data_IF_713539053802
#
_entry.id   IF_713539053802
#
_cell.length_a   1.000
_cell.length_b   1.000
_cell.length_c   1.000
_cell.angle_alpha   90.00
_cell.angle_beta   90.00
_cell.angle_gamma   90.00
#
_symmetry.space_group_name_H-M   'P 1'
#
loop_
_entity.id
_entity.type
_entity.pdbx_description
1 polymer ?
#
# COMPACT_ATOMS: atom_id res chain seq x y z
N UNK A 1 -20.62 5.64 0.91
CA UNK A 1 -20.22 4.28 1.03
C UNK A 1 -18.71 4.75 1.97
N UNK A 2 -17.70 6.22 1.70
CA UNK A 2 -17.05 6.39 2.73
C UNK A 2 -17.37 6.61 4.17
N UNK A 3 -18.33 6.62 4.32
CA UNK A 3 -18.86 7.19 5.90
C UNK A 3 -19.18 5.86 6.36
N UNK A 4 -19.99 4.39 5.48
CA UNK A 4 -20.14 3.69 5.91
C UNK A 4 -18.50 2.96 6.27
N UNK A 5 -17.50 3.33 5.82
CA UNK A 5 -16.16 2.55 6.11
C UNK A 5 -15.61 2.97 7.51
N UNK A 6 -15.67 4.38 7.27
CA UNK A 6 -15.64 4.77 8.72
C UNK A 6 -16.10 4.64 10.22
N UNK A 7 -16.80 4.21 9.68
CA UNK A 7 -18.47 3.22 10.74
C UNK A 7 -18.02 1.98 11.39
N UNK A 8 -17.50 1.07 10.27
CA UNK A 8 -16.86 0.16 10.70
C UNK A 8 -15.69 -0.39 11.35
N UNK A 9 -14.51 0.34 10.32
CA UNK A 9 -13.44 0.55 11.34
C UNK A 9 -13.64 1.28 12.38
N UNK A 10 -14.25 2.37 13.10
CA UNK A 10 -14.59 2.74 14.35
C UNK A 10 -15.73 1.75 14.91
N UNK A 11 -16.19 0.94 14.67
CA UNK A 11 -17.01 -0.40 15.11
C UNK A 11 -16.23 -1.55 15.78
N UNK A 12 -15.15 -1.93 14.66
CA UNK A 12 -14.16 -2.93 15.22
C UNK A 12 -12.84 -2.31 16.44
N UNK A 13 -12.89 -1.35 15.83
CA UNK A 13 -12.45 -0.33 17.57
C UNK A 13 -12.67 -0.31 18.75
N UNK A 14 -14.13 -0.79 19.02
CA UNK A 14 -14.56 -0.13 20.08
C UNK A 14 -15.12 -1.86 20.99
N UNK A 15 -15.33 -2.44 19.88
CA UNK A 15 -15.41 -4.35 20.48
C UNK A 15 -14.31 -4.85 21.15
N UNK A 16 -13.06 -4.34 21.10
CA UNK A 16 -12.16 -5.29 21.70
C UNK A 16 -11.30 -4.60 22.50
N UNK A 17 -11.88 -5.25 23.49
CA UNK A 17 -11.76 -5.43 25.32
C UNK A 17 -10.33 -6.23 25.37
N UNK A 18 -9.21 -5.68 25.41
CA UNK A 18 -8.40 -6.39 25.20
C UNK A 18 -7.69 -5.94 26.93
N UNK A 19 -7.46 -7.72 27.61
CA UNK A 19 -6.16 -7.73 28.41
C UNK A 19 -4.84 -7.80 28.04
N UNK A 20 -4.01 -6.65 28.58
CA UNK A 20 -2.94 -6.14 27.80
C UNK A 20 -1.29 -6.95 28.44
N UNK A 21 -2.10 -8.08 28.52
CA UNK A 21 -0.75 -9.54 28.70
C UNK A 21 -0.08 -10.08 27.33
N UNK A 22 -0.54 -10.18 26.16
CA UNK A 22 -0.03 -11.02 24.92
C UNK A 22 -0.87 -10.36 23.66
N UNK A 23 -0.40 -9.25 23.44
CA UNK A 23 -0.73 -8.73 22.46
C UNK A 23 -0.57 -9.46 21.06
N UNK A 24 -1.40 -10.33 20.32
CA UNK A 24 -0.37 -11.27 19.57
C UNK A 24 -0.61 -10.57 18.45
N UNK A 25 -2.20 -10.11 17.97
CA UNK A 25 -2.30 -9.52 16.96
C UNK A 25 -1.88 -8.25 16.49
N UNK A 26 -2.20 -7.85 15.24
CA UNK A 26 -1.47 -6.14 15.12
C UNK A 26 -2.49 -6.18 13.30
N UNK A 27 -2.82 -4.70 13.13
CA UNK A 27 -3.63 -4.56 12.49
C UNK A 27 -3.35 -3.52 12.26
N UNK A 28 -3.00 -2.52 10.59
CA UNK A 28 -2.28 -1.56 10.61
C UNK A 28 -2.81 -0.78 8.90
N UNK A 29 -3.06 0.22 9.17
CA UNK A 29 -3.12 1.22 7.90
C UNK A 29 -2.24 2.27 7.31
N UNK A 30 -1.76 2.33 6.78
CA UNK A 30 -0.34 3.25 5.58
C UNK A 30 -0.44 3.35 4.55
N UNK A 31 0.25 4.81 4.66
CA UNK A 31 0.61 5.56 3.17
C UNK A 31 1.51 5.75 3.00
N UNK A 32 2.46 5.16 1.97
CA UNK A 32 3.26 5.48 1.12
C UNK A 32 3.99 6.29 -0.34
N UNK A 33 5.14 6.95 -0.32
CA UNK A 33 5.54 7.75 -1.24
C UNK A 33 6.85 6.37 -1.81
N UNK A 34 7.00 6.62 -3.30
CA UNK A 34 7.55 6.49 -3.97
C UNK A 34 7.86 4.72 -4.12
N UNK A 35 6.93 3.99 -4.64
CA UNK A 35 6.61 2.44 -4.77
C UNK A 35 7.17 1.92 -5.88
N UNK A 36 7.49 0.87 -5.72
CA UNK A 36 8.18 0.51 -6.98
C UNK A 36 7.06 0.18 -8.33
N UNK A 37 5.98 0.74 -7.94
CA UNK A 37 4.77 0.49 -8.97
C UNK A 37 4.51 1.70 -9.50
N UNK A 38 4.86 3.07 -8.85
CA UNK A 38 5.49 4.56 -9.37
C UNK A 38 6.76 4.18 -10.06
N UNK A 39 7.57 3.72 -9.72
CA UNK A 39 8.67 3.88 -10.55
C UNK A 39 8.54 3.39 -11.48
N UNK A 40 8.37 2.25 -11.39
CA UNK A 40 8.00 1.39 -13.22
C UNK A 40 7.01 2.48 -14.05
N UNK A 41 5.98 3.02 -13.37
CA UNK A 41 5.04 3.81 -14.29
C UNK A 41 6.05 5.05 -14.81
N UNK A 42 6.82 5.61 -14.10
CA UNK A 42 7.66 6.74 -14.51
C UNK A 42 8.42 5.50 -15.42
N UNK A 43 8.93 4.91 -15.62
CA UNK A 43 10.19 4.96 -16.49
C UNK A 43 9.13 4.05 -17.57
N UNK A 44 7.75 3.40 -17.29
CA UNK A 44 7.27 3.45 -18.74
C UNK A 44 6.65 4.77 -19.51
N UNK A 45 5.92 5.71 -18.68
CA UNK A 45 5.85 7.17 -18.91
C UNK A 45 7.17 7.95 -19.61
N UNK A 46 8.09 7.89 -19.10
CA UNK A 46 9.14 8.25 -20.25
C UNK A 46 9.57 7.67 -21.03
N UNK A 47 9.08 6.75 -21.73
CA UNK A 47 9.16 6.06 -23.08
C UNK A 47 7.77 7.11 -23.68
N UNK A 48 6.38 7.09 -23.06
CA UNK A 48 5.82 7.87 -23.23
C UNK A 48 5.56 9.44 -23.12
N UNK A 49 6.76 9.90 -22.40
CA UNK A 49 6.87 11.68 -21.79
C UNK A 49 7.96 12.48 -23.25
N UNK A 50 8.41 11.21 -23.80
CA UNK A 50 9.00 11.85 -25.61
C UNK A 50 7.82 12.19 -25.93
N UNK A 51 6.45 12.34 -25.88
CA UNK A 51 5.16 12.97 -26.24
C UNK A 51 4.26 13.99 -25.15
N UNK A 52 4.69 14.34 -24.43
CA UNK A 52 4.71 15.71 -23.37
C UNK A 52 3.36 15.11 -22.94
N UNK A 53 3.08 14.10 -21.87
CA UNK A 53 2.03 13.73 -21.24
C UNK A 53 2.40 13.78 -19.94
N UNK A 54 1.59 14.83 -19.20
CA UNK A 54 1.64 14.95 -17.23
C UNK A 54 0.94 13.73 -16.81
N UNK A 55 1.87 13.02 -15.75
CA UNK A 55 1.31 11.71 -14.93
C UNK A 55 0.61 12.30 -13.62
N UNK A 56 -0.74 11.70 -12.95
CA UNK A 56 -0.59 12.69 -11.52
C UNK A 56 -0.94 11.18 -11.07
N UNK A 57 0.12 10.77 -10.00
CA UNK A 57 -0.14 9.30 -8.78
C UNK A 57 -0.41 9.90 -7.48
N UNK A 58 -1.27 8.79 -7.48
CA UNK A 58 -1.73 8.47 -5.95
C UNK A 58 -1.41 7.38 -5.01
N UNK A 59 -0.74 7.16 -3.68
CA UNK A 59 -0.70 6.37 -3.67
C UNK A 59 1.05 6.13 -3.30
N UNK A 60 1.00 4.59 -2.70
CA UNK A 60 0.25 3.53 -2.43
C UNK A 60 -0.17 3.35 -0.91
N UNK A 61 -1.55 3.12 -0.76
CA UNK A 61 -2.46 3.48 0.50
C UNK A 61 -2.62 1.97 0.88
N UNK A 62 -2.86 1.20 2.12
CA UNK A 62 -2.52 -0.26 2.27
C UNK A 62 -3.20 -0.58 3.66
N UNK A 63 -3.36 -1.52 3.51
CA UNK A 63 -3.65 -2.09 5.18
C UNK A 63 -2.42 -3.62 5.40
N UNK A 64 -2.39 -3.62 6.58
CA UNK A 64 -1.34 -5.01 7.19
C UNK A 64 -1.85 -5.15 8.04
N UNK A 65 -1.59 -6.90 8.28
CA UNK A 65 -2.04 -7.35 9.41
C UNK A 65 -1.26 -8.26 9.78
N UNK A 66 -0.45 -8.69 11.33
CA UNK A 66 0.52 -9.31 11.71
C UNK A 66 0.00 -10.30 12.40
N UNK A 67 0.40 -11.38 13.14
CA UNK A 67 0.89 -12.33 14.18
C UNK A 67 1.63 -12.37 14.94
N UNK A 68 2.11 -12.10 15.70
CA UNK A 68 2.98 -12.25 16.81
C UNK A 68 3.40 -13.79 17.20
N UNK A 69 3.80 -14.56 16.34
CA UNK A 69 4.73 -16.42 17.22
C UNK A 69 5.59 -16.23 17.62
N UNK A 70 6.53 -15.08 18.41
CA UNK A 70 6.98 -14.60 19.24
C UNK A 70 7.53 -12.96 19.42
N UNK A 71 8.13 -12.45 20.73
CA UNK A 71 8.10 -10.95 20.84
C UNK A 71 9.73 -10.44 19.52
N UNK A 72 9.91 -11.81 19.28
CA UNK A 72 10.99 -11.37 18.30
C UNK A 72 10.44 -11.49 16.77
N UNK A 73 9.32 -11.92 16.46
CA UNK A 73 8.70 -12.37 15.18
C UNK A 73 7.22 -12.75 14.85
N UNK A 74 7.53 -11.39 13.84
CA UNK A 74 5.81 -11.76 13.58
C UNK A 74 5.41 -12.29 11.83
N UNK A 75 4.54 -12.97 11.87
CA UNK A 75 4.16 -13.41 10.09
C UNK A 75 2.92 -12.66 9.71
N UNK A 76 2.48 -12.37 8.73
CA UNK A 76 1.27 -11.62 7.98
C UNK A 76 1.23 -11.45 6.40
N UNK A 77 0.54 -10.46 6.51
CA UNK A 77 -0.22 -9.68 5.10
C UNK A 77 0.18 -8.31 5.07
N UNK A 78 0.44 -8.00 3.94
CA UNK A 78 0.36 -6.36 3.12
C UNK A 78 -1.15 -6.50 1.91
N UNK A 79 -1.70 -5.65 1.74
CA UNK A 79 -2.46 -5.45 1.07
C UNK A 79 -2.41 -3.92 0.49
N UNK A 80 -1.58 -3.78 -0.48
CA UNK A 80 -1.62 -1.99 -1.06
C UNK A 80 -2.68 -1.92 -2.00
N UNK A 81 -2.81 -0.52 -2.49
CA UNK A 81 -3.86 -0.47 -3.48
C UNK A 81 -2.98 1.52 -4.26
N UNK A 82 -2.84 1.54 -5.25
CA UNK A 82 -2.36 2.46 -6.03
C UNK A 82 -2.71 2.88 -7.36
N UNK A 83 -2.73 4.06 -7.36
CA UNK A 83 -3.65 4.49 -8.94
C UNK A 83 -2.73 5.44 -9.65
N UNK A 84 -2.31 5.57 -10.78
CA UNK A 84 -2.14 6.58 -12.11
C UNK A 84 -2.79 6.67 -12.78
N UNK A 85 -3.23 8.14 -13.14
CA UNK A 85 -3.74 8.57 -14.22
C UNK A 85 -3.33 9.67 -15.10
N UNK A 86 -3.21 9.58 -16.40
CA UNK A 86 -2.73 10.28 -17.36
C UNK A 86 -3.87 11.11 -17.75
N UNK A 87 -3.60 12.83 -17.90
CA UNK A 87 -4.08 13.28 -18.58
C UNK A 87 -3.68 13.91 -19.93
N UNK A 88 -4.19 14.19 -20.61
CA UNK A 88 -3.79 14.87 -22.07
C UNK A 88 -4.00 16.21 -21.57
N UNK A 89 -3.01 17.09 -21.57
CA UNK A 89 -2.67 18.92 -21.52
C UNK A 89 -3.20 19.76 -22.10
N UNK A 90 -3.98 18.72 -23.75
CA UNK A 90 -4.62 20.24 -24.43
C UNK A 90 -6.07 19.78 -24.01
N UNK A 91 -6.66 18.47 -24.27
CA UNK A 91 -8.13 17.81 -24.11
C UNK A 91 -8.45 18.33 -22.46
N UNK A 92 -7.43 17.97 -21.50
CA UNK A 92 -7.83 17.73 -20.05
C UNK A 92 -9.07 16.66 -20.08
N UNK A 93 -9.15 15.49 -20.86
CA UNK A 93 -9.32 14.12 -20.91
C UNK A 93 -8.53 13.33 -20.20
N UNK A 94 -9.71 12.43 -19.65
CA UNK A 94 -8.80 11.47 -18.94
C UNK A 94 -8.43 10.15 -19.83
N UNK A 95 -7.65 10.09 -20.65
CA UNK A 95 -7.75 8.73 -21.53
C UNK A 95 -7.14 7.41 -21.10
N UNK A 96 -6.10 7.50 -19.86
CA UNK A 96 -5.85 6.20 -19.50
C UNK A 96 -6.00 6.17 -17.86
N UNK A 97 -6.42 5.14 -16.82
CA UNK A 97 -6.31 4.96 -15.87
C UNK A 97 -5.59 3.54 -15.19
N UNK A 98 -4.59 3.31 -14.70
CA UNK A 98 -4.02 2.41 -13.97
C UNK A 98 -4.13 2.46 -12.46
N UNK A 99 -4.62 0.77 -12.58
CA UNK A 99 -5.02 0.86 -11.33
C UNK A 99 -4.20 -0.36 -10.82
N UNK A 100 -3.49 -0.44 -9.32
CA UNK A 100 -2.53 -1.94 -9.09
C UNK A 100 -3.10 -1.98 -7.43
N UNK A 101 -3.37 -3.16 -7.38
CA UNK A 101 -3.52 -4.62 -6.39
C UNK A 101 -2.40 -4.84 -5.92
N UNK A 102 -2.30 -5.07 -4.64
CA UNK A 102 -0.66 -5.88 -4.60
C UNK A 102 -1.36 -6.47 -3.30
N UNK A 103 -1.11 -7.67 -3.44
CA UNK A 103 -1.05 -8.71 -1.50
C UNK A 103 0.44 -9.17 -1.83
N UNK A 104 0.95 -9.16 -0.58
CA UNK A 104 1.89 -10.02 0.14
C UNK A 104 2.04 -10.61 1.14
N UNK A 105 1.90 -11.62 1.56
CA UNK A 105 2.66 -12.68 2.92
C UNK A 105 3.87 -11.33 3.18
N UNK A 106 3.61 -11.62 4.41
CA UNK A 106 5.32 -11.05 5.35
C UNK A 106 5.30 -11.20 6.68
N UNK A 107 6.69 -11.26 6.76
CA UNK A 107 7.67 -11.68 8.35
C UNK A 107 7.85 -10.36 8.42
N UNK A 108 7.92 -9.99 9.95
CA UNK A 108 8.38 -8.69 10.67
C UNK A 108 9.20 -9.92 11.50
N UNK A 109 10.46 -8.23 11.54
CA UNK A 109 11.42 -8.82 13.00
C UNK A 109 11.47 -7.58 13.81
N UNK A 110 11.19 -7.55 14.82
CA UNK A 110 11.38 -6.95 15.81
C UNK A 110 12.44 -7.03 16.37
N UNK A 111 13.36 -6.09 16.78
CA UNK A 111 14.99 -5.74 17.11
C UNK A 111 14.47 -5.46 18.81
N UNK A 112 13.48 -4.24 18.20
CA UNK A 112 13.20 -3.89 20.15
C UNK A 112 11.78 -3.81 19.93
N UNK A 113 10.77 -4.29 20.94
CA UNK A 113 9.37 -4.08 21.22
C UNK A 113 9.54 -4.07 22.85
N UNK A 114 9.37 -2.85 23.36
CA UNK A 114 9.02 -1.88 24.79
C UNK A 114 7.20 -1.51 24.20
N UNK A 115 7.09 -1.23 25.39
CA UNK A 115 5.45 -0.75 25.41
C UNK A 115 5.10 0.11 24.86
N UNK A 116 5.88 1.79 24.90
CA UNK A 116 5.81 2.95 23.98
C UNK A 116 6.22 2.87 22.75
N UNK A 117 7.55 2.15 22.62
CA UNK A 117 8.53 1.99 21.48
C UNK A 117 8.90 0.70 20.88
N UNK A 118 9.23 1.10 19.71
CA UNK A 118 9.19 -0.89 18.74
C UNK A 118 10.36 0.03 17.61
N UNK A 119 11.12 -1.21 17.20
CA UNK A 119 11.96 -0.76 16.22
C UNK A 119 11.77 -2.47 15.29
N UNK A 120 11.75 -2.52 13.90
CA UNK A 120 11.73 -4.14 13.15
C UNK A 120 12.45 -3.51 11.89
N UNK A 121 12.58 -4.55 11.45
CA UNK A 121 12.20 -5.27 9.83
C UNK A 121 11.56 -5.67 9.33
N UNK A 122 10.97 -5.87 8.01
CA UNK A 122 10.44 -7.01 7.62
C UNK A 122 10.48 -6.77 6.11
N UNK A 123 10.16 -8.16 5.43
CA UNK A 123 10.03 -8.57 4.53
C UNK A 123 8.91 -9.52 3.82
N UNK A 124 8.30 -8.41 2.46
CA UNK A 124 7.42 -8.64 2.22
C UNK A 124 7.26 -9.52 0.62
N UNK A 125 6.53 -10.52 0.28
CA UNK A 125 6.81 -10.75 -1.12
C UNK A 125 5.47 -11.29 -1.77
N UNK A 126 4.94 -10.85 -2.91
CA UNK A 126 4.07 -11.68 -3.39
C UNK A 126 3.30 -11.16 -5.10
N UNK A 127 1.89 -10.64 -5.29
CA UNK A 127 1.91 -10.43 -6.31
C UNK A 127 1.11 -9.06 -6.48
N UNK A 128 1.26 -8.48 -7.48
CA UNK A 128 0.78 -7.34 -7.81
C UNK A 128 -0.40 -7.51 -9.28
N UNK A 129 -1.48 -7.08 -9.03
CA UNK A 129 -2.38 -6.84 -10.14
C UNK A 129 -2.38 -5.62 -10.80
N UNK A 130 -2.50 -5.61 -12.18
CA UNK A 130 -2.04 -4.48 -12.83
C UNK A 130 -3.07 -3.97 -14.06
N UNK A 131 -4.33 -3.34 -13.40
CA UNK A 131 -5.57 -3.03 -14.36
C UNK A 131 -5.39 -1.45 -14.94
N UNK A 132 -5.48 -1.88 -16.09
CA UNK A 132 -5.37 -1.02 -17.64
C UNK A 132 -6.81 -0.61 -17.74
N UNK A 133 -7.08 0.31 -17.83
CA UNK A 133 -8.51 1.02 -18.10
C UNK A 133 -8.38 2.16 -19.32
N UNK A 134 -9.19 1.44 -20.28
CA UNK A 134 -8.84 2.84 -21.32
C UNK A 134 -10.90 3.43 -21.00
N UNK A 135 -10.83 4.92 -21.04
CA UNK A 135 -11.69 6.07 -20.92
C UNK A 135 -11.69 7.02 -21.67
N UNK A 136 -12.57 7.15 -22.02
CA UNK A 136 -12.87 8.87 -23.00
C UNK A 136 -12.32 8.69 -24.19
N UNK A 137 -11.88 9.56 -24.95
CA UNK A 137 -11.38 9.38 -26.92
C UNK A 137 -11.17 8.50 -26.89
N UNK A 138 -10.20 8.01 -26.38
CA UNK A 138 -9.53 6.45 -26.12
C UNK A 138 -10.21 5.29 -26.89
N UNK A 139 -11.12 5.18 -26.11
CA UNK A 139 -13.12 4.38 -25.98
C UNK A 139 -13.03 4.69 -27.17
N UNK A 140 -13.79 5.59 -27.74
CA UNK A 140 -14.55 5.69 -29.15
C UNK A 140 -13.42 5.76 -30.20
N UNK A 141 -12.26 5.99 -29.94
CA UNK A 141 -11.42 5.78 -30.96
C UNK A 141 -11.46 3.99 -31.61
N UNK A 142 -11.19 3.00 -30.31
CA UNK A 142 -11.48 1.71 -30.62
C UNK A 142 -12.11 1.33 -29.66
N UNK A 143 -13.61 0.75 -30.56
CA UNK A 143 -14.73 0.12 -29.48
C UNK A 143 -14.14 -1.53 -28.74
N UNK A 144 -13.17 -1.97 -29.49
CA UNK A 144 -12.74 -2.88 -29.15
C UNK A 144 -11.36 -3.47 -28.19
N UNK A 145 -11.27 -1.89 -27.76
CA UNK A 145 -10.23 -1.76 -26.54
C UNK A 145 -10.68 -2.83 -25.41
N UNK A 146 -10.18 -3.62 -24.83
CA UNK A 146 -10.68 -4.11 -23.69
C UNK A 146 -9.42 -4.31 -22.69
N UNK A 147 -10.03 -4.07 -21.64
CA UNK A 147 -9.48 -3.70 -20.27
C UNK A 147 -8.53 -4.87 -19.80
N UNK A 148 -7.00 -4.70 -19.69
CA UNK A 148 -6.18 -5.87 -19.31
C UNK A 148 -5.48 -5.91 -18.57
N UNK A 149 -5.60 -7.11 -17.82
CA UNK A 149 -5.03 -6.96 -16.08
C UNK A 149 -4.04 -7.70 -16.26
N UNK A 150 -2.78 -7.27 -16.33
CA UNK A 150 -1.55 -7.98 -16.08
C UNK A 150 -1.03 -8.33 -14.54
N UNK A 151 -0.60 -9.66 -14.02
CA UNK A 151 -0.14 -10.32 -12.92
C UNK A 151 1.54 -10.31 -12.95
N UNK A 152 1.99 -9.48 -12.06
CA UNK A 152 3.32 -9.46 -11.72
C UNK A 152 3.94 -9.58 -9.89
N UNK A 153 4.93 -10.22 -10.03
CA UNK A 153 6.24 -10.30 -9.22
C UNK A 153 5.87 -9.00 -8.16
N UNK A 154 5.74 -8.73 -6.66
CA UNK A 154 5.94 -7.63 -6.22
C UNK A 154 6.61 -7.84 -4.76
N UNK A 155 7.56 -7.15 -4.23
CA UNK A 155 7.92 -6.76 -2.85
C UNK A 155 8.42 -6.39 -2.07
N UNK A 156 8.13 -6.02 -0.88
CA UNK A 156 8.83 -5.20 -0.09
C UNK A 156 9.71 -5.25 0.84
N UNK A 157 10.60 -4.66 0.94
CA UNK A 157 12.03 -4.39 1.80
C UNK A 157 11.90 -3.68 2.47
N UNK A 158 11.52 -4.02 3.72
CA UNK A 158 11.30 -2.57 5.19
C UNK A 158 12.73 -2.57 5.74
N UNK A 159 13.84 -1.55 5.73
CA UNK A 159 15.20 -2.43 6.21
C UNK A 159 14.93 -1.45 7.97
N UNK A 160 14.34 -0.45 8.27
CA UNK A 160 14.12 0.37 9.39
C UNK A 160 12.54 0.33 9.14
N UNK A 161 11.69 0.31 10.58
CA UNK A 161 10.63 0.24 10.91
C UNK A 161 10.77 1.18 12.12
N UNK A 162 9.76 2.20 12.64
CA UNK A 162 10.14 2.48 14.15
C UNK A 162 8.58 3.00 14.30
N UNK A 163 8.13 2.26 15.78
CA UNK A 163 6.95 2.68 16.15
C UNK A 163 6.87 3.16 17.09
N UNK A 164 6.15 4.10 17.46
CA UNK A 164 5.31 5.13 19.23
C UNK A 164 4.26 5.09 19.31
N UNK A 165 3.82 4.60 20.46
CA UNK A 165 2.50 4.73 21.31
C UNK A 165 2.04 3.45 21.99
N UNK A 166 1.04 3.09 22.13
CA UNK A 166 0.92 2.12 23.42
C UNK A 166 0.10 0.72 22.74
N UNK A 167 -1.10 0.53 23.06
CA UNK A 167 -2.15 -0.42 21.74
C UNK A 167 -2.56 0.56 20.46
N UNK A 168 -2.21 1.69 20.50
CA UNK A 168 -2.52 2.47 19.10
C UNK A 168 -0.88 2.60 19.16
N UNK A 169 -0.42 2.68 17.64
CA UNK A 169 1.09 3.26 17.56
C UNK A 169 0.64 3.83 16.38
N UNK A 170 1.95 4.74 16.26
CA UNK A 170 1.97 5.32 14.67
C UNK A 170 3.31 4.51 14.16
N UNK A 171 3.63 4.64 12.98
CA UNK A 171 5.07 4.16 12.44
C UNK A 171 5.01 4.91 11.11
N UNK A 172 6.35 4.35 11.59
CA UNK A 172 7.35 5.04 10.17
C UNK A 172 8.25 4.18 9.52
N UNK A 173 8.39 3.98 8.37
CA UNK A 173 9.46 2.96 7.30
C UNK A 173 9.84 3.58 6.73
N UNK A 174 11.51 2.89 6.52
CA UNK A 174 12.13 3.57 5.27
C UNK A 174 12.67 1.65 4.85
N UNK A 175 12.34 1.44 3.60
CA UNK A 175 12.75 0.45 2.89
C UNK A 175 12.35 0.91 1.44
N UNK A 176 12.60 -0.45 0.38
CA UNK A 176 12.28 -0.38 -1.14
C UNK A 176 11.01 -1.25 -1.35
N UNK A 177 10.45 -0.88 -1.89
CA UNK A 177 9.47 -1.70 -3.29
C UNK A 177 7.79 -0.92 -2.89
N UNK A 178 7.09 -1.81 -3.08
CA UNK A 178 5.47 -1.68 -3.09
C UNK A 178 4.98 -0.55 -2.17
N UNK A 179 5.31 -1.13 -0.92
CA UNK A 179 4.94 0.34 0.40
C UNK A 179 5.74 1.72 0.01
N UNK A 180 6.17 1.73 -1.10
CA UNK A 180 7.06 2.78 -1.25
C UNK A 180 8.73 2.97 -0.23
N UNK A 181 9.55 3.86 -1.01
CA UNK A 181 10.46 4.11 -0.25
C UNK A 181 10.37 4.78 1.95
N UNK A 182 9.51 5.02 1.61
CA UNK A 182 9.04 6.28 2.88
C UNK A 182 7.64 5.60 3.17
N UNK A 183 7.15 4.94 4.03
CA UNK A 183 6.00 4.54 4.51
C UNK A 183 5.30 5.00 5.94
N UNK A 184 4.49 5.32 6.26
CA UNK A 184 3.78 5.81 7.82
C UNK A 184 2.26 5.28 7.81
N UNK A 185 2.05 5.38 9.02
CA UNK A 185 0.78 4.95 9.25
C UNK A 185 0.36 4.62 11.15
N UNK A 186 -0.52 3.71 10.38
CA UNK A 186 -1.51 3.68 12.14
C UNK A 186 -1.06 2.38 12.82
N UNK A 187 -1.29 1.55 13.63
CA UNK A 187 -1.67 -0.02 13.81
C UNK A 187 -2.08 0.28 15.18
N UNK A 188 -3.00 -0.82 15.59
CA UNK A 188 -3.55 -1.71 16.88
C UNK A 188 -2.83 -2.37 16.64
N UNK A 189 -2.45 -2.56 18.13
CA UNK A 189 -2.24 -4.26 18.69
C UNK A 189 -3.58 -4.88 19.72
N UNK A 190 -3.73 -6.18 19.54
CA UNK A 190 -4.67 -6.35 20.54
C UNK A 190 -4.72 -8.04 20.65
#
# INVERSE_FOLDING_TARGET
MKKILLMVVAAMMVTMNVNAQDEKNEIGVFYGVESASNIFSIISSAFAAAAGDQSSWWGPIGAEYYYHLTPGVAVGGVLAYASCKAEDDKTKQKDLSETFITVMPSVKFNWLRKKNFGMYSALSAGVMFASVSVEGAAKTADPNAKDETVTRFMFQATALGLEFGGNLRGFVEAGLGEKGTLCGGLRYRF
#
